data_IF_081332818509
#
_entry.id   IF_081332818509
#
_cell.length_a   1.000
_cell.length_b   1.000
_cell.length_c   1.000
_cell.angle_alpha   90.00
_cell.angle_beta   90.00
_cell.angle_gamma   90.00
#
_symmetry.space_group_name_H-M   'P 1'
#
loop_
_entity.id
_entity.type
_entity.pdbx_description
1 polymer ?
#
# COMPACT_ATOMS: atom_id res chain seq x y z
N UNK A 1 46.00 0.54 -6.52
CA UNK A 1 44.61 0.63 -6.40
C UNK A 1 43.65 -0.76 -6.69
N UNK A 2 44.43 -1.85 -7.01
CA UNK A 2 43.80 -3.17 -7.07
C UNK A 2 43.66 -3.88 -5.69
N UNK A 3 44.45 -3.95 -4.66
CA UNK A 3 44.45 -4.14 -3.38
C UNK A 3 43.32 -3.91 -2.83
N UNK A 4 43.36 -2.13 -2.96
CA UNK A 4 42.50 -1.55 -2.04
C UNK A 4 40.68 -1.91 -2.41
N UNK A 5 40.57 -1.71 -4.01
CA UNK A 5 39.47 -2.21 -4.53
C UNK A 5 39.09 -3.43 -4.00
N UNK A 6 39.79 -4.56 -4.07
CA UNK A 6 39.43 -6.01 -3.59
C UNK A 6 39.19 -6.19 -1.68
N UNK A 7 40.04 -5.22 -0.94
CA UNK A 7 39.91 -5.11 0.16
C UNK A 7 38.12 -4.66 0.47
N UNK A 8 37.81 -3.32 0.04
CA UNK A 8 36.53 -2.60 -0.05
C UNK A 8 35.48 -3.91 -0.60
N UNK A 9 35.60 -4.84 -1.48
CA UNK A 9 34.67 -5.77 -2.32
C UNK A 9 34.30 -6.62 -1.38
N UNK A 10 35.26 -7.70 -0.43
CA UNK A 10 35.17 -8.24 0.89
C UNK A 10 34.53 -7.53 1.94
N UNK A 11 34.62 -6.85 2.21
CA UNK A 11 34.22 -5.95 3.18
C UNK A 11 32.39 -5.99 2.96
N UNK A 12 32.38 -5.52 1.76
CA UNK A 12 30.62 -5.84 1.57
C UNK A 12 29.87 -6.94 1.49
N UNK A 13 30.68 -7.68 0.95
CA UNK A 13 30.35 -9.41 0.82
C UNK A 13 30.52 -9.67 2.56
N UNK A 14 30.89 -9.60 3.42
CA UNK A 14 30.85 -9.73 4.54
C UNK A 14 29.41 -9.22 5.10
N UNK A 15 29.38 -8.12 5.15
CA UNK A 15 28.23 -7.23 5.09
C UNK A 15 26.79 -7.80 4.50
N UNK A 16 26.87 -8.14 3.53
CA UNK A 16 25.98 -8.75 3.16
C UNK A 16 25.40 -9.90 3.52
N UNK A 17 26.63 -10.94 3.53
CA UNK A 17 26.11 -12.14 4.42
C UNK A 17 25.78 -12.03 5.63
N UNK A 18 25.96 -10.69 7.03
CA UNK A 18 25.77 -10.25 7.92
C UNK A 18 24.18 -9.93 7.66
N UNK A 19 23.65 -8.81 7.07
CA UNK A 19 22.19 -8.66 6.73
C UNK A 19 21.69 -10.22 6.26
N UNK A 20 22.06 -10.74 5.56
CA UNK A 20 21.10 -12.03 5.29
C UNK A 20 20.66 -12.97 6.66
N UNK A 21 22.07 -12.88 7.26
CA UNK A 21 22.18 -13.86 8.64
C UNK A 21 20.69 -13.10 9.70
N UNK A 22 20.89 -12.17 9.49
CA UNK A 22 19.92 -11.47 11.02
C UNK A 22 18.51 -10.90 10.22
N UNK A 23 18.48 -11.15 8.80
CA UNK A 23 17.15 -11.47 8.13
C UNK A 23 16.54 -12.81 8.09
N UNK A 24 17.44 -13.46 8.45
CA UNK A 24 16.58 -15.08 8.42
C UNK A 24 16.40 -15.48 9.78
N UNK A 25 17.10 -14.80 10.66
CA UNK A 25 16.87 -14.88 12.23
C UNK A 25 15.79 -13.61 13.06
N UNK A 26 15.34 -13.02 12.34
CA UNK A 26 14.23 -11.92 12.29
C UNK A 26 12.55 -13.11 12.05
N UNK A 27 12.94 -14.07 10.89
CA UNK A 27 11.59 -14.88 10.45
C UNK A 27 11.44 -15.71 11.82
N UNK A 28 12.30 -15.90 12.65
CA UNK A 28 12.07 -16.73 13.71
C UNK A 28 11.97 -15.80 15.03
N UNK A 29 11.46 -14.53 15.22
CA UNK A 29 10.96 -13.72 16.04
C UNK A 29 9.81 -13.95 16.21
N UNK A 30 9.34 -13.96 17.80
CA UNK A 30 7.46 -14.18 18.58
C UNK A 30 7.29 -12.89 17.24
N UNK A 31 7.80 -11.73 17.16
CA UNK A 31 6.75 -10.38 17.16
C UNK A 31 6.99 -10.86 15.33
N UNK A 32 7.63 -10.96 14.77
CA UNK A 32 7.14 -11.31 13.13
C UNK A 32 6.07 -12.45 13.06
N UNK A 33 6.29 -13.20 13.99
CA UNK A 33 4.44 -14.16 13.40
C UNK A 33 3.11 -13.63 14.16
N UNK A 34 3.78 -12.58 15.60
CA UNK A 34 2.05 -12.06 15.74
C UNK A 34 1.80 -10.54 14.78
N UNK A 35 2.78 -10.33 14.06
CA UNK A 35 2.94 -9.32 12.14
C UNK A 35 2.20 -9.92 11.49
N UNK A 36 2.69 -11.19 11.49
CA UNK A 36 2.03 -12.34 10.09
C UNK A 36 0.62 -12.79 10.45
N UNK A 37 -0.05 -13.11 11.78
CA UNK A 37 -1.12 -13.32 12.63
C UNK A 37 -2.09 -12.24 12.20
N UNK A 38 -1.41 -10.83 12.33
CA UNK A 38 -2.67 -9.51 12.25
C UNK A 38 -3.11 -9.67 10.43
N UNK A 39 -1.96 -9.95 10.21
CA UNK A 39 -2.36 -9.87 8.50
C UNK A 39 -3.19 -10.71 7.81
N UNK A 40 -2.84 -12.19 8.34
CA UNK A 40 -3.87 -13.19 8.08
C UNK A 40 -5.41 -12.61 8.80
N UNK A 41 -5.61 -11.85 9.94
CA UNK A 41 -6.98 -11.69 9.91
C UNK A 41 -7.58 -10.62 8.66
N UNK A 42 -6.55 -9.43 8.58
CA UNK A 42 -6.97 -8.45 7.78
C UNK A 42 -7.75 -8.90 6.85
N UNK A 43 -6.14 -9.84 5.82
CA UNK A 43 -6.90 -10.64 4.67
C UNK A 43 -8.03 -11.78 4.61
N UNK A 44 -8.18 -12.25 6.26
CA UNK A 44 -9.60 -13.15 5.56
C UNK A 44 -10.72 -11.92 6.13
N UNK A 45 -10.33 -10.79 6.89
CA UNK A 45 -11.57 -9.41 7.38
C UNK A 45 -11.34 -9.52 5.51
N UNK A 46 -11.13 -9.19 4.52
CA UNK A 46 -11.65 -8.35 3.35
C UNK A 46 -11.98 -9.81 2.53
N UNK A 47 -11.51 -10.66 2.61
CA UNK A 47 -12.33 -12.03 1.98
C UNK A 47 -13.55 -12.12 2.75
N UNK A 48 -14.03 -11.99 3.93
CA UNK A 48 -15.02 -11.97 4.31
C UNK A 48 -16.42 -11.37 4.28
N UNK A 49 -15.53 -9.85 3.75
CA UNK A 49 -16.47 -8.42 3.07
C UNK A 49 -16.79 -9.01 1.36
N UNK A 50 -15.96 -9.25 0.86
CA UNK A 50 -16.03 -9.59 -0.36
C UNK A 50 -17.28 -10.72 -0.68
N UNK A 51 -17.27 -11.61 -0.02
CA UNK A 51 -18.26 -12.81 -0.22
C UNK A 51 -19.64 -11.98 0.68
N UNK A 52 -19.40 -11.23 1.32
CA UNK A 52 -20.79 -10.76 2.24
C UNK A 52 -21.29 -9.80 0.73
N UNK A 53 -20.80 -9.05 0.15
CA UNK A 53 -21.24 -8.13 -1.11
C UNK A 53 -21.70 -8.74 -2.20
N UNK A 54 -20.83 -10.00 -2.54
CA UNK A 54 -20.88 -10.73 -3.87
C UNK A 54 -21.63 -12.49 -3.66
N UNK A 55 -21.34 -12.78 -2.86
CA UNK A 55 -22.22 -13.96 -2.74
C UNK A 55 -20.83 -14.98 -3.55
N UNK A 56 -19.73 -14.58 -3.46
CA UNK A 56 -18.30 -15.10 -4.03
C UNK A 56 -18.12 -15.95 -3.32
N UNK A 57 -18.17 -17.50 -2.87
CA UNK A 57 -17.47 -18.83 -2.12
C UNK A 57 -16.30 -18.98 -2.99
N UNK A 58 -15.27 -18.98 -2.27
CA UNK A 58 -14.04 -19.59 -2.67
C UNK A 58 -13.22 -18.47 -2.87
N UNK A 59 -11.98 -18.82 -2.11
CA UNK A 59 -10.86 -17.99 -2.73
C UNK A 59 -9.64 -18.61 -2.27
N UNK A 60 -8.12 -18.75 -2.80
CA UNK A 60 -7.05 -18.91 -3.12
C UNK A 60 -6.42 -18.43 -1.47
N UNK A 61 -5.53 -18.60 -0.70
CA UNK A 61 -4.95 -17.90 0.13
C UNK A 61 -3.69 -17.62 -0.50
N UNK A 62 -3.90 -17.69 -1.80
CA UNK A 62 -2.53 -16.74 -2.75
C UNK A 62 -2.57 -15.16 -2.29
N UNK A 63 -3.16 -14.26 -2.76
CA UNK A 63 -2.90 -12.95 -1.80
C UNK A 63 -2.21 -13.03 -0.54
N UNK A 64 -2.88 -13.58 0.17
CA UNK A 64 -2.03 -13.70 1.74
C UNK A 64 -0.18 -14.03 0.97
N UNK A 65 0.08 -15.21 0.39
CA UNK A 65 1.14 -15.57 0.24
C UNK A 65 1.76 -14.57 -0.28
N UNK A 66 1.46 -13.94 -1.86
CA UNK A 66 1.78 -12.80 -2.28
C UNK A 66 2.40 -11.71 -1.67
N UNK A 67 1.61 -11.11 -0.55
CA UNK A 67 2.12 -9.96 -0.02
C UNK A 67 3.23 -10.62 0.68
N UNK A 68 3.14 -11.90 2.04
CA UNK A 68 4.27 -12.28 2.21
C UNK A 68 5.18 -11.80 1.41
N UNK A 69 5.70 -13.19 0.32
CA UNK A 69 6.72 -13.34 -0.67
C UNK A 69 7.53 -12.01 -1.19
N UNK A 70 6.34 -10.91 -1.29
CA UNK A 70 6.67 -9.38 -1.82
C UNK A 70 7.46 -8.70 -0.65
N UNK A 71 6.24 -9.03 0.18
CA UNK A 71 7.17 -8.20 1.63
C UNK A 71 8.33 -8.67 2.17
N UNK A 72 8.70 -9.92 2.09
CA UNK A 72 10.54 -10.30 2.78
C UNK A 72 11.20 -9.90 1.43
N UNK A 73 10.54 -9.56 0.22
CA UNK A 73 11.98 -9.44 -0.93
C UNK A 73 11.91 -7.80 -0.69
N UNK A 74 10.58 -6.95 -0.34
CA UNK A 74 10.45 -5.73 -0.33
C UNK A 74 11.67 -4.87 1.33
N UNK A 75 11.28 -6.16 1.93
CA UNK A 75 12.26 -5.95 3.52
C UNK A 75 13.37 -6.15 3.36
N UNK A 76 14.03 -7.20 2.46
CA UNK A 76 15.56 -7.69 2.12
C UNK A 76 15.86 -6.36 1.37
N UNK A 77 15.27 -5.95 0.25
CA UNK A 77 15.64 -4.57 -0.32
C UNK A 77 15.81 -3.21 0.70
N UNK A 78 14.76 -2.97 1.75
CA UNK A 78 15.42 -2.28 2.58
C UNK A 78 16.06 -2.08 3.55
N UNK A 79 16.33 -3.34 4.00
CA UNK A 79 17.89 -3.59 5.03
C UNK A 79 19.16 -3.62 4.13
N UNK A 80 19.09 -3.89 3.03
CA UNK A 80 20.20 -3.54 1.92
C UNK A 80 20.62 -1.66 1.76
N UNK A 81 19.49 -1.09 1.41
CA UNK A 81 19.60 0.02 1.28
C UNK A 81 19.67 0.95 2.61
N UNK A 82 19.17 0.37 3.58
CA UNK A 82 19.04 1.13 5.24
C UNK A 82 20.58 1.02 5.74
N UNK A 83 21.72 -0.18 5.13
CA UNK A 83 22.69 -0.45 5.13
C UNK A 83 23.52 0.56 4.22
N UNK A 84 23.59 0.74 3.56
CA UNK A 84 24.13 1.16 2.11
C UNK A 84 23.79 2.45 1.89
N UNK A 85 23.13 3.20 2.72
CA UNK A 85 22.64 4.60 2.99
C UNK A 85 22.86 5.17 4.24
N UNK A 86 23.52 4.12 4.83
CA UNK A 86 24.01 4.52 6.64
C UNK A 86 23.01 4.89 7.59
N UNK A 87 21.76 4.69 7.30
CA UNK A 87 20.26 5.13 7.91
C UNK A 87 20.00 4.05 9.21
N UNK A 88 20.56 4.85 10.46
CA UNK A 88 20.29 4.41 11.63
C UNK A 88 19.52 4.53 12.56
N UNK A 89 18.77 3.74 13.11
CA UNK A 89 17.52 3.81 14.26
C UNK A 89 18.11 4.60 15.51
N UNK A 90 19.21 5.08 15.91
CA UNK A 90 19.73 5.79 16.83
C UNK A 90 19.09 7.11 17.12
N UNK A 91 18.42 7.43 17.94
CA UNK A 91 18.45 8.52 18.34
C UNK A 91 17.13 9.26 17.01
N UNK A 92 16.22 8.47 16.97
CA UNK A 92 15.24 8.66 15.28
C UNK A 92 14.19 8.80 16.11
N UNK A 93 13.25 8.46 17.40
CA UNK A 93 12.57 9.00 18.28
C UNK A 93 11.36 7.65 17.89
N UNK A 94 11.57 6.64 17.86
CA UNK A 94 11.00 5.46 17.68
C UNK A 94 10.05 5.19 18.58
N UNK A 95 10.43 5.85 19.96
CA UNK A 95 9.54 5.50 21.49
C UNK A 95 8.25 7.04 21.34
N UNK A 96 8.49 7.77 20.47
CA UNK A 96 7.65 9.17 20.13
C UNK A 96 6.99 8.58 18.96
N UNK A 97 7.28 8.19 17.80
CA UNK A 97 6.66 7.55 16.55
C UNK A 97 5.70 7.25 17.01
N UNK A 98 4.82 6.13 17.82
CA UNK A 98 4.03 5.46 17.86
C UNK A 98 2.95 5.85 18.40
N UNK A 99 3.31 6.73 19.39
CA UNK A 99 2.07 7.41 20.44
C UNK A 99 1.67 8.77 19.18
N UNK A 100 2.69 9.73 18.52
CA UNK A 100 1.73 10.60 17.67
C UNK A 100 1.52 10.00 16.31
N UNK A 101 1.41 8.68 16.21
CA UNK A 101 0.87 8.12 15.09
C UNK A 101 -0.57 7.70 15.73
N UNK A 102 -0.37 6.98 17.06
CA UNK A 102 -2.03 6.75 17.44
C UNK A 102 -3.25 7.65 18.26
N UNK A 103 -2.22 8.91 18.36
CA UNK A 103 -3.05 10.26 18.26
C UNK A 103 -3.51 10.44 17.09
N UNK A 104 -2.49 10.32 16.19
CA UNK A 104 -3.30 11.23 14.66
C UNK A 104 -4.28 9.88 14.07
N UNK A 105 -4.17 8.90 14.52
CA UNK A 105 -5.22 8.04 14.40
C UNK A 105 -6.63 8.14 14.96
N UNK A 106 -6.87 8.76 15.98
CA UNK A 106 -8.42 8.98 16.66
C UNK A 106 -8.25 10.70 15.67
N UNK A 107 -7.93 11.38 15.17
CA UNK A 107 -8.10 12.49 14.43
C UNK A 107 -8.51 12.20 12.59
N UNK A 108 -8.21 11.18 12.48
CA UNK A 108 -8.49 10.39 11.31
C UNK A 108 -7.67 9.61 10.87
N UNK A 109 -7.95 8.14 10.70
CA UNK A 109 -7.37 7.04 10.04
C UNK A 109 -6.00 6.92 8.81
N UNK A 110 -6.64 7.91 8.21
CA UNK A 110 -5.49 8.52 7.43
C UNK A 110 -4.21 9.42 7.80
N UNK A 111 -4.30 9.77 9.25
CA UNK A 111 -3.34 9.97 9.59
C UNK A 111 -2.13 9.78 10.19
N UNK A 112 -2.43 7.99 10.37
CA UNK A 112 -1.25 7.46 11.13
C UNK A 112 -0.23 6.61 10.31
N UNK A 113 -0.09 7.22 9.18
CA UNK A 113 1.54 7.40 8.22
C UNK A 113 2.51 7.92 9.02
N UNK A 114 3.87 7.42 8.87
CA UNK A 114 4.67 7.69 9.64
C UNK A 114 5.32 9.35 8.79
N UNK A 115 5.29 9.26 8.05
CA UNK A 115 5.32 10.77 7.29
C UNK A 115 5.01 11.93 7.82
N UNK A 116 3.26 12.32 8.54
CA UNK A 116 3.24 12.90 9.71
C UNK A 116 3.69 12.66 11.04
N UNK A 117 3.77 11.72 11.35
CA UNK A 117 3.92 11.44 13.10
C UNK A 117 5.77 12.17 12.70
N UNK A 118 6.68 11.55 11.89
CA UNK A 118 7.69 11.77 11.88
C UNK A 118 8.14 13.02 11.01
N UNK A 119 7.13 13.83 10.52
CA UNK A 119 7.64 15.42 10.26
C UNK A 119 7.20 16.13 11.71
N UNK A 120 5.86 16.10 12.39
CA UNK A 120 5.23 16.31 13.67
C UNK A 120 6.25 16.29 14.78
N UNK A 121 7.06 15.30 15.04
CA UNK A 121 8.10 15.07 15.67
C UNK A 121 9.72 16.10 15.60
N UNK A 122 10.21 15.68 14.12
CA UNK A 122 10.82 16.90 13.58
C UNK A 122 10.86 18.28 13.47
N UNK A 123 9.35 18.56 13.35
CA UNK A 123 9.26 19.94 13.24
C UNK A 123 9.07 20.13 15.16
N UNK A 124 9.14 19.40 16.02
CA UNK A 124 8.87 20.03 17.52
C UNK A 124 10.13 19.93 17.88
N UNK A 125 10.99 18.91 17.50
CA UNK A 125 12.59 18.85 17.79
C UNK A 125 12.81 20.21 17.24
N UNK A 126 12.62 20.62 15.84
CA UNK A 126 13.62 21.75 15.76
C UNK A 126 13.18 23.50 15.70
N UNK A 127 11.99 23.66 16.52
CA UNK A 127 11.09 24.62 17.02
C UNK A 127 11.37 24.33 18.92
N UNK A 128 11.39 23.04 18.95
CA UNK A 128 10.90 23.40 20.95
C UNK A 128 12.26 22.12 21.32
N UNK A 129 13.32 21.82 20.79
CA UNK A 129 14.58 21.32 21.21
C UNK A 129 13.77 19.67 21.50
N UNK A 130 12.20 19.25 22.00
CA UNK A 130 11.67 17.98 22.07
C UNK A 130 10.80 17.56 21.08
N UNK A 131 11.20 15.78 21.36
CA UNK A 131 11.96 15.32 22.01
C UNK A 131 13.03 14.90 20.94
N UNK A 132 13.97 15.17 21.97
CA UNK A 132 15.45 14.85 21.35
C UNK A 132 15.41 13.86 19.79
N UNK A 133 15.44 13.87 18.69
CA UNK A 133 15.62 13.35 17.64
C UNK A 133 16.83 13.84 16.13
N UNK A 134 17.06 12.60 16.06
CA UNK A 134 18.04 12.88 14.22
C UNK A 134 16.64 12.90 13.67
N UNK A 135 16.34 14.43 13.30
CA UNK A 135 15.74 14.45 11.68
C UNK A 135 16.50 14.15 10.65
N UNK A 136 17.39 14.28 10.09
CA UNK A 136 17.97 13.22 8.52
C UNK A 136 17.71 12.13 8.72
N UNK A 137 17.81 11.25 9.80
CA UNK A 137 17.86 9.74 9.66
C UNK A 137 15.83 9.71 10.14
N UNK A 138 15.43 10.26 10.78
CA UNK A 138 14.13 9.91 11.06
C UNK A 138 13.38 10.09 9.77
N UNK A 139 13.84 11.34 8.88
CA UNK A 139 13.23 11.43 7.33
C UNK A 139 13.83 10.57 6.33
N UNK A 140 14.97 10.32 6.04
CA UNK A 140 15.35 8.92 5.49
C UNK A 140 14.77 7.54 5.55
N UNK A 141 14.73 7.55 6.85
CA UNK A 141 13.75 6.21 7.28
C UNK A 141 12.14 6.16 6.56
N UNK A 142 11.49 7.03 6.98
CA UNK A 142 10.08 7.69 6.20
C UNK A 142 10.26 7.59 5.05
N UNK A 143 11.34 8.34 4.37
CA UNK A 143 11.78 8.44 2.61
C UNK A 143 12.07 6.41 2.34
N UNK A 144 12.41 6.05 3.10
CA UNK A 144 12.75 4.82 2.58
C UNK A 144 11.72 3.68 2.66
N UNK A 145 10.99 3.75 3.90
CA UNK A 145 9.68 3.10 3.97
C UNK A 145 8.56 3.41 2.70
N UNK A 146 8.61 4.20 2.28
CA UNK A 146 7.37 4.99 0.98
C UNK A 146 8.26 4.68 -0.02
N UNK A 147 9.73 4.52 -0.09
CA UNK A 147 10.09 3.94 -1.57
C UNK A 147 9.98 2.56 -1.44
N UNK A 148 9.76 1.48 -0.45
CA UNK A 148 9.66 0.15 -0.67
C UNK A 148 8.05 0.00 -1.01
N UNK A 149 7.39 0.77 -0.10
CA UNK A 149 5.55 0.99 -0.34
C UNK A 149 5.40 1.05 -1.99
N UNK A 150 6.07 2.17 -2.61
CA UNK A 150 5.88 2.21 -3.75
C UNK A 150 5.75 1.36 -5.17
N UNK A 151 7.12 0.29 -4.77
CA UNK A 151 7.40 -0.40 -5.13
C UNK A 151 6.51 -1.77 -5.20
N UNK A 152 6.16 -1.93 -3.60
CA UNK A 152 5.44 -3.14 -3.76
C UNK A 152 3.73 -2.93 -4.29
N UNK A 153 3.25 -1.64 -3.72
CA UNK A 153 2.20 -1.19 -4.91
C UNK A 153 2.50 -1.42 -7.14
N UNK A 154 3.26 -1.35 -7.11
CA UNK A 154 3.92 -1.66 -8.65
C UNK A 154 3.46 -2.61 -8.78
N UNK A 155 4.31 -3.95 -8.29
CA UNK A 155 4.05 -4.87 -8.40
C UNK A 155 2.59 -5.90 -8.29
N UNK A 156 2.37 -5.35 -6.75
CA UNK A 156 1.25 -6.42 -6.22
C UNK A 156 -0.08 -5.57 -5.57
N UNK A 157 -0.01 -4.03 -6.42
CA UNK A 157 -1.27 -3.05 -5.69
C UNK A 157 -2.42 -3.46 -7.01
N UNK A 158 -2.72 -3.59 -7.64
CA UNK A 158 -3.47 -3.95 -8.32
C UNK A 158 -4.18 -5.49 -8.57
N UNK A 159 -3.54 -6.51 -8.00
CA UNK A 159 -3.82 -7.82 -7.99
C UNK A 159 -4.78 -7.44 -6.70
N UNK A 160 -6.49 -8.86 -6.80
CA UNK A 160 -7.40 -9.04 -6.42
C UNK A 160 -7.54 -7.72 -5.74
N UNK A 161 -8.17 -7.07 -7.02
CA UNK A 161 -9.07 -5.80 -6.87
C UNK A 161 -10.39 -5.97 -6.39
N UNK A 162 -10.67 -5.17 -5.32
CA UNK A 162 -12.09 -5.32 -4.84
C UNK A 162 -13.34 -4.56 -5.41
N UNK A 163 -14.42 -5.24 -6.51
CA UNK A 163 -15.53 -4.07 -7.30
C UNK A 163 -15.82 -3.87 -5.72
N UNK A 164 -16.59 -2.21 -6.15
CA UNK A 164 -17.52 -1.80 -5.26
C UNK A 164 -18.50 -1.16 -5.72
N UNK A 165 -19.83 -0.70 -5.31
CA UNK A 165 -20.91 0.41 -5.60
C UNK A 165 -20.39 1.74 -4.83
N UNK A 166 -20.11 2.86 -4.96
CA UNK A 166 -19.49 3.79 -4.74
C UNK A 166 -21.16 5.01 -5.49
N UNK A 167 -21.08 6.23 -4.43
CA UNK A 167 -21.53 7.44 -5.13
C UNK A 167 -20.43 8.14 -5.51
N UNK A 168 -20.76 8.46 -6.97
CA UNK A 168 -20.03 9.82 -7.97
C UNK A 168 -20.07 10.74 -7.37
N UNK A 169 -19.64 12.32 -7.85
CA UNK A 169 -19.93 13.85 -7.10
C UNK A 169 -21.27 13.71 -7.88
N UNK A 170 -21.37 13.49 -9.28
CA UNK A 170 -22.09 13.49 -10.17
C UNK A 170 -23.29 12.93 -9.42
N UNK A 171 -23.83 12.44 -8.44
CA UNK A 171 -24.65 12.00 -7.26
C UNK A 171 -25.42 10.78 -8.25
N UNK A 172 -24.87 10.03 -8.91
CA UNK A 172 -25.05 8.28 -9.41
C UNK A 172 -23.79 7.61 -8.74
N UNK A 173 -24.51 6.27 -8.81
CA UNK A 173 -24.03 5.13 -8.43
C UNK A 173 -23.02 4.33 -9.81
N UNK A 174 -21.66 4.47 -9.34
CA UNK A 174 -20.84 3.72 -10.12
C UNK A 174 -20.14 2.83 -9.17
N UNK A 175 -19.55 1.79 -10.68
CA UNK A 175 -18.53 0.88 -10.28
C UNK A 175 -17.37 1.46 -10.06
N UNK A 176 -16.81 1.04 -9.35
CA UNK A 176 -15.36 1.30 -9.18
C UNK A 176 -14.60 -0.35 -8.48
N UNK A 177 -13.54 -0.10 -7.72
CA UNK A 177 -12.34 -0.99 -7.44
C UNK A 177 -11.84 -0.71 -6.21
N UNK A 178 -11.54 -1.05 -5.01
CA UNK A 178 -11.49 -0.64 -3.96
C UNK A 178 -9.97 -1.39 -3.93
N UNK A 179 -8.87 -0.86 -3.81
CA UNK A 179 -7.30 -1.46 -3.80
C UNK A 179 -6.90 -1.37 -2.46
N UNK A 180 -6.62 -2.11 -1.65
CA UNK A 180 -6.04 -2.57 -0.38
C UNK A 180 -5.21 -3.74 -0.60
N UNK A 181 -3.99 -3.60 0.39
CA UNK A 181 -2.98 -4.38 0.38
C UNK A 181 -2.13 -4.02 1.90
N UNK A 182 -1.23 -5.08 2.66
CA UNK A 182 -0.83 -5.33 3.95
C UNK A 182 0.31 -6.15 3.21
N UNK A 183 1.85 -5.55 3.65
CA UNK A 183 2.83 -6.27 3.06
C UNK A 183 3.56 -6.24 4.90
N UNK A 184 3.75 -7.31 4.95
CA UNK A 184 4.87 -7.74 6.34
C UNK A 184 6.31 -7.10 5.72
N UNK A 185 7.18 -6.21 6.65
CA UNK A 185 8.19 -5.77 5.86
C UNK A 185 9.20 -6.33 7.28
N UNK A 186 9.93 -7.17 7.20
CA UNK A 186 11.14 -7.66 8.10
C UNK A 186 12.39 -7.22 7.31
N UNK A 187 12.70 -6.05 8.03
CA UNK A 187 14.25 -5.58 7.94
C UNK A 187 14.92 -5.74 8.79
N UNK A 188 16.29 -5.13 8.07
CA UNK A 188 17.66 -5.10 8.83
C UNK A 188 18.04 -3.75 9.34
N UNK A 189 18.08 -2.87 10.48
CA UNK A 189 18.34 -1.24 10.43
C UNK A 189 19.87 -1.53 11.01
N UNK A 190 20.35 -0.16 10.72
CA UNK A 190 21.76 -0.34 11.49
C UNK A 190 21.65 0.53 12.64
N UNK A 191 22.46 -0.15 13.57
CA UNK A 191 22.41 1.23 15.24
C UNK A 191 23.56 0.80 15.14
N UNK A 192 24.15 2.20 15.95
CA UNK A 192 25.53 2.08 16.71
C UNK A 192 25.95 2.31 17.58
N UNK A 193 27.18 2.18 18.76
CA UNK A 193 27.51 2.56 19.75
C UNK A 193 28.98 3.48 19.81
N UNK A 194 29.04 4.37 21.29
CA UNK A 194 30.08 4.98 20.76
C UNK A 194 31.18 4.12 21.65
N UNK A 195 32.61 3.98 21.20
CA UNK A 195 33.25 2.98 21.98
C UNK A 195 34.57 4.09 22.88
N UNK A 196 34.81 4.04 24.28
CA UNK A 196 35.48 4.76 24.77
C UNK A 196 36.86 4.14 24.64
N UNK A 197 37.86 4.98 24.27
CA UNK A 197 39.45 4.33 23.96
C UNK A 197 39.50 3.30 23.03
N UNK A 198 39.88 4.15 22.10
CA UNK A 198 40.16 3.75 21.22
C UNK A 198 40.46 2.76 19.97
N UNK A 199 40.49 1.50 20.98
CA UNK A 199 40.95 0.02 20.78
C UNK A 199 40.14 -0.49 19.58
N UNK A 200 41.23 -1.13 18.38
CA UNK A 200 40.26 -2.17 18.05
C UNK A 200 39.77 -3.16 18.43
N UNK A 201 38.54 -3.64 18.63
CA UNK A 201 38.10 -4.67 18.90
C UNK A 201 38.10 -5.40 17.74
N UNK A 202 38.40 -6.66 17.73
CA UNK A 202 38.73 -7.47 16.89
C UNK A 202 37.47 -8.02 16.64
N UNK A 203 36.91 -8.70 15.13
CA UNK A 203 36.10 -8.89 14.51
C UNK A 203 34.80 -7.69 13.33
N UNK A 204 35.25 -6.56 14.04
CA UNK A 204 34.99 -5.40 13.46
C UNK A 204 34.68 -5.27 11.68
N UNK A 205 34.69 -5.12 10.87
CA UNK A 205 34.50 -4.60 9.24
C UNK A 205 34.74 -3.24 9.23
N UNK A 206 35.55 -2.91 8.49
CA UNK A 206 36.42 -1.68 8.19
C UNK A 206 35.56 -1.00 6.88
N UNK A 207 34.86 -0.34 7.24
CA UNK A 207 34.20 0.35 5.81
C UNK A 207 34.88 1.82 5.47
N UNK A 208 34.37 1.98 4.51
CA UNK A 208 34.70 3.07 3.43
C UNK A 208 34.68 4.33 4.11
N UNK A 209 35.70 5.46 4.17
CA UNK A 209 35.88 6.78 4.58
C UNK A 209 34.35 7.51 4.20
N UNK A 210 33.64 7.20 3.00
CA UNK A 210 32.61 8.12 2.51
C UNK A 210 31.08 7.30 3.16
N UNK A 211 31.34 6.08 3.67
CA UNK A 211 30.18 5.42 4.68
C UNK A 211 30.69 5.87 6.02
N UNK A 212 29.00 6.06 6.53
CA UNK A 212 27.76 6.52 5.81
C UNK A 212 27.30 7.71 5.25
N UNK A 213 26.94 7.61 4.20
CA UNK A 213 26.32 8.30 3.14
C UNK A 213 25.39 9.88 3.95
N UNK A 214 24.33 8.86 5.10
CA UNK A 214 23.65 10.05 6.14
C UNK A 214 24.43 9.79 7.50
N UNK A 215 25.42 10.89 7.75
CA UNK A 215 26.13 10.85 8.71
C UNK A 215 25.46 10.78 10.68
N UNK A 216 25.60 10.04 11.12
CA UNK A 216 25.18 10.24 12.50
C UNK A 216 25.06 11.42 13.41
N UNK A 217 23.77 12.01 13.63
CA UNK A 217 23.95 12.85 14.76
C UNK A 217 24.69 13.07 16.00
N UNK A 218 25.27 13.59 16.79
CA UNK A 218 25.67 13.79 17.91
C UNK A 218 26.75 12.88 18.27
N UNK A 219 27.36 12.75 17.72
CA UNK A 219 28.85 11.87 17.40
C UNK A 219 29.44 12.80 17.73
N UNK A 220 30.56 12.70 18.73
CA UNK A 220 31.84 13.91 18.77
C UNK A 220 32.91 13.32 17.22
N UNK A 221 33.68 13.71 16.78
CA UNK A 221 34.46 14.04 16.31
C UNK A 221 35.76 12.71 16.05
N UNK A 222 36.11 12.39 17.29
CA UNK A 222 37.34 11.90 18.02
C UNK A 222 36.81 10.96 18.44
N UNK A 223 35.37 10.59 18.63
CA UNK A 223 34.98 9.24 19.12
C UNK A 223 34.75 8.28 17.67
N UNK A 224 35.31 7.10 17.93
CA UNK A 224 35.24 5.93 17.37
C UNK A 224 33.77 5.26 17.55
N UNK A 225 33.35 4.86 16.15
CA UNK A 225 31.77 4.75 16.27
C UNK A 225 32.03 3.15 15.76
N UNK A 226 30.82 2.24 16.50
CA UNK A 226 30.92 1.24 16.00
C UNK A 226 29.32 0.66 15.57
N UNK A 227 29.05 -0.21 14.44
CA UNK A 227 27.56 -0.42 13.93
C UNK A 227 27.23 -1.72 13.89
N UNK A 228 26.08 -1.93 14.18
CA UNK A 228 25.46 -3.28 14.54
C UNK A 228 24.31 -3.21 13.81
N UNK A 229 23.84 -4.55 13.35
CA UNK A 229 22.64 -5.02 12.85
C UNK A 229 21.57 -5.21 14.27
N UNK A 230 20.44 -4.54 13.76
CA UNK A 230 19.10 -5.07 14.30
C UNK A 230 17.92 -5.18 13.77
N UNK A 231 17.29 -6.50 13.83
CA UNK A 231 15.97 -6.95 13.18
C UNK A 231 14.66 -6.27 13.45
N UNK A 232 14.27 -5.87 12.88
CA UNK A 232 12.78 -4.58 13.01
C UNK A 232 12.09 -5.25 12.19
N UNK A 233 10.79 -5.34 12.58
CA UNK A 233 9.27 -6.06 11.73
C UNK A 233 8.61 -4.58 11.50
N UNK A 234 8.24 -4.27 10.06
CA UNK A 234 7.41 -3.32 9.93
C UNK A 234 5.80 -3.81 9.20
N UNK A 235 5.00 -3.12 8.90
CA UNK A 235 4.07 -2.89 7.80
C UNK A 235 3.92 -2.39 7.53
N UNK A 236 3.82 -2.31 6.12
CA UNK A 236 3.15 -1.50 5.05
C UNK A 236 1.94 -1.39 4.46
N UNK A 237 0.84 -0.87 4.42
CA UNK A 237 -0.13 -0.62 4.09
C UNK A 237 -0.56 0.26 2.76
N UNK A 238 -1.20 -0.28 1.84
CA UNK A 238 -1.39 1.00 0.74
C UNK A 238 -3.25 0.42 0.29
N UNK A 239 -4.11 2.10 0.58
CA UNK A 239 -5.36 1.83 0.00
C UNK A 239 -5.89 3.04 -1.10
N UNK A 240 -6.07 2.67 -1.92
CA UNK A 240 -7.01 3.53 -3.26
C UNK A 240 -7.63 3.00 -3.71
N UNK A 241 -8.65 3.84 -4.47
CA UNK A 241 -9.95 3.82 -5.45
C UNK A 241 -9.62 3.92 -6.73
N UNK A 242 -10.28 3.20 -7.71
CA UNK A 242 -9.64 2.68 -8.72
C UNK A 242 -11.32 3.34 -9.54
N UNK A 243 -12.05 3.94 -9.81
CA UNK A 243 -13.25 4.23 -10.48
C UNK A 243 -13.36 4.89 -11.63
N UNK A 244 -12.33 5.86 -12.16
CA UNK A 244 -11.70 6.31 -13.48
C UNK A 244 -11.18 5.64 -14.62
N UNK A 245 -10.16 4.55 -13.36
CA UNK A 245 -9.05 3.57 -14.63
C UNK A 245 -8.90 2.21 -13.83
N UNK A 246 -8.58 1.59 -14.39
CA UNK A 246 -8.05 0.11 -14.21
C UNK A 246 -7.24 -0.18 -12.86
N UNK A 247 -7.71 -0.65 -12.23
CA UNK A 247 -6.61 -1.05 -10.70
C UNK A 247 -5.03 -1.13 -10.99
N UNK A 248 -4.45 -1.81 -12.76
CA UNK A 248 -3.54 -1.41 -12.70
C UNK A 248 -2.69 -0.25 -13.28
N UNK A 249 -3.40 0.41 -13.57
CA UNK A 249 -3.48 2.03 -14.20
C UNK A 249 -3.38 2.87 -13.02
N UNK A 250 -4.31 2.57 -12.02
CA UNK A 250 -3.74 3.52 -11.01
C UNK A 250 -3.13 2.78 -9.91
N UNK A 251 -2.47 1.78 -9.78
CA UNK A 251 -1.25 0.98 -8.87
C UNK A 251 -0.64 2.02 -9.48
N UNK A 252 -0.14 1.69 -10.91
CA UNK A 252 0.96 2.22 -10.78
C UNK A 252 1.37 4.21 -10.75
N UNK A 253 0.21 4.32 -11.35
CA UNK A 253 0.48 6.16 -11.00
C UNK A 253 0.51 6.55 -9.24
N UNK A 254 -0.11 6.06 -8.89
CA UNK A 254 0.07 6.04 -7.21
C UNK A 254 1.31 5.65 -6.71
N UNK A 255 1.82 4.19 -7.45
CA UNK A 255 3.48 3.69 -6.88
C UNK A 255 4.46 5.35 -7.91
N UNK A 256 4.47 5.50 -8.64
CA UNK A 256 5.00 7.13 -9.03
C UNK A 256 4.97 7.89 -8.42
N UNK A 257 3.96 8.25 -8.25
CA UNK A 257 4.08 9.78 -6.92
C UNK A 257 4.80 9.42 -5.85
N UNK A 258 3.73 8.28 -4.93
CA UNK A 258 4.42 8.03 -4.36
C UNK A 258 6.22 7.84 -3.93
N UNK A 259 7.05 7.50 -5.00
CA UNK A 259 7.63 6.90 -5.33
C UNK A 259 9.02 8.25 -5.48
N UNK A 260 8.10 9.24 -6.17
CA UNK A 260 8.96 10.77 -6.38
C UNK A 260 8.54 11.59 -5.09
N UNK A 261 8.09 11.27 -4.29
CA UNK A 261 7.45 11.78 -3.24
C UNK A 261 9.10 11.56 -2.04
N UNK A 262 9.08 10.10 -2.10
CA UNK A 262 9.86 9.31 -1.45
C UNK A 262 11.66 9.75 -2.26
N UNK A 263 11.83 9.78 -3.37
CA UNK A 263 13.23 10.22 -3.43
C UNK A 263 13.52 11.50 -3.35
N UNK A 264 12.49 12.45 -3.63
CA UNK A 264 12.88 13.77 -3.02
C UNK A 264 12.85 14.04 -1.55
N UNK A 265 11.99 13.29 -0.56
CA UNK A 265 12.36 13.47 0.59
C UNK A 265 13.73 12.81 1.20
N UNK A 266 14.11 11.80 0.74
CA UNK A 266 15.37 10.95 0.80
C UNK A 266 16.53 12.06 0.15
N UNK A 267 16.56 12.76 -0.87
CA UNK A 267 17.72 13.56 -1.39
C UNK A 267 17.42 15.33 -0.12
N UNK A 268 16.40 14.88 0.26
CA UNK A 268 16.53 16.57 1.47
C UNK A 268 16.61 15.89 2.93
N UNK A 269 16.93 14.61 3.12
CA UNK A 269 17.54 14.07 4.35
C UNK A 269 18.44 13.79 3.96
N UNK A 270 19.56 13.84 3.15
CA UNK A 270 20.71 13.64 2.84
C UNK A 270 21.28 15.15 2.90
N UNK A 271 20.86 16.33 2.24
CA UNK A 271 20.93 17.47 2.45
C UNK A 271 21.26 17.74 3.75
N UNK A 272 20.11 17.46 4.10
CA UNK A 272 19.97 17.70 5.59
C UNK A 272 21.05 17.53 6.69
N UNK A 273 21.42 15.82 6.90
CA UNK A 273 22.46 15.38 7.20
C UNK A 273 24.12 16.04 7.09
N UNK A 274 24.52 17.26 5.80
CA UNK A 274 25.51 17.94 5.57
C UNK A 274 25.25 19.12 6.13
N UNK A 275 24.19 19.59 6.05
CA UNK A 275 23.73 21.01 6.50
C UNK A 275 22.74 21.17 7.75
N UNK A 276 22.90 21.42 8.65
CA UNK A 276 21.87 21.37 9.59
C UNK A 276 21.02 22.20 9.62
N UNK A 277 20.89 23.80 9.65
CA UNK A 277 19.50 24.63 9.14
C UNK A 277 18.83 24.06 7.76
N UNK A 278 19.16 23.18 6.65
CA UNK A 278 17.93 22.60 6.04
C UNK A 278 17.00 21.40 6.24
N UNK A 279 17.63 21.29 8.03
CA UNK A 279 16.46 19.67 8.89
C UNK A 279 15.13 20.25 8.45
N UNK A 280 14.50 21.91 8.67
CA UNK A 280 13.35 22.33 8.20
C UNK A 280 12.68 21.52 6.96
N UNK A 281 13.37 21.76 5.89
CA UNK A 281 12.76 21.33 4.70
C UNK A 281 12.28 19.59 4.62
N UNK A 282 13.21 18.38 5.23
CA UNK A 282 12.52 17.60 4.72
C UNK A 282 11.54 17.28 6.08
N UNK A 283 11.56 17.88 6.74
CA UNK A 283 10.90 17.82 8.44
C UNK A 283 8.88 18.22 7.86
N UNK A 284 9.27 19.32 7.21
CA UNK A 284 8.03 20.16 6.26
C UNK A 284 7.59 19.29 5.36
N UNK A 285 8.41 18.96 4.13
CA UNK A 285 8.28 18.36 3.13
C UNK A 285 7.20 16.84 3.55
N UNK A 286 7.82 16.25 4.54
CA UNK A 286 7.14 15.01 4.71
C UNK A 286 5.52 14.69 4.67
N UNK A 287 5.00 15.44 5.98
CA UNK A 287 3.55 15.42 5.98
C UNK A 287 3.00 16.50 4.87
N UNK A 288 3.42 17.41 4.32
CA UNK A 288 3.19 18.43 3.40
C UNK A 288 3.03 17.57 1.60
N UNK A 289 4.22 16.25 1.18
CA UNK A 289 4.20 16.33 0.33
C UNK A 289 3.77 14.84 0.19
N UNK A 290 3.32 14.23 1.61
CA UNK A 290 2.43 12.81 1.37
C UNK A 290 0.54 13.49 1.02
N UNK A 291 0.34 14.29 1.74
CA UNK A 291 -0.79 14.93 2.08
C UNK A 291 -0.80 15.44 0.30
N UNK A 292 -0.07 16.08 -0.57
CA UNK A 292 -0.25 16.23 -1.86
C UNK A 292 -0.29 15.07 -2.96
N UNK A 293 0.59 13.82 -2.23
CA UNK A 293 0.01 12.60 -3.02
C UNK A 293 -1.28 12.02 -3.55
N UNK A 294 -1.79 12.24 -1.80
CA UNK A 294 -3.33 11.54 -1.40
C UNK A 294 -4.18 12.83 -2.56
N UNK A 295 -3.96 13.60 -2.14
CA UNK A 295 -5.07 15.02 -2.99
C UNK A 295 -4.86 14.33 -4.55
N UNK A 296 -4.00 14.65 -4.83
CA UNK A 296 -3.76 14.02 -6.41
C UNK A 296 -4.47 12.59 -6.57
N UNK A 297 -4.51 11.72 -6.00
CA UNK A 297 -4.98 10.30 -6.49
C UNK A 297 -6.47 10.43 -6.05
N UNK A 298 -6.78 11.74 -4.90
CA UNK A 298 -8.37 11.60 -4.93
C UNK A 298 -8.93 12.55 -5.83
N UNK A 299 -8.44 13.67 -6.53
CA UNK A 299 -8.71 14.85 -7.37
C UNK A 299 -8.93 13.70 -8.78
N UNK A 300 -8.47 13.18 -9.14
CA UNK A 300 -8.37 12.29 -10.17
C UNK A 300 -9.16 11.32 -9.76
N UNK A 301 -9.88 10.23 -9.24
CA UNK A 301 -11.06 9.26 -8.84
C UNK A 301 -12.44 10.08 -8.89
N UNK A 302 -12.52 11.30 -8.37
CA UNK A 302 -13.09 12.35 -8.44
C UNK A 302 -13.75 13.40 -9.64
N UNK A 303 -12.57 13.98 -10.32
CA UNK A 303 -13.36 14.42 -11.06
C UNK A 303 -12.97 13.94 -12.81
N UNK A 304 -12.68 12.72 -12.69
CA UNK A 304 -12.61 11.92 -14.11
C UNK A 304 -13.98 11.31 -14.44
N UNK A 305 -14.10 11.03 -15.72
CA UNK A 305 -15.28 10.30 -16.17
C UNK A 305 -15.39 9.01 -15.65
N UNK A 306 -16.28 8.38 -14.77
CA UNK A 306 -16.37 7.01 -14.36
C UNK A 306 -16.18 6.07 -15.39
N UNK A 307 -15.57 4.74 -15.20
CA UNK A 307 -15.19 3.86 -16.27
C UNK A 307 -15.93 2.60 -15.99
N UNK A 308 -16.77 2.50 -15.22
CA UNK A 308 -18.11 1.47 -14.93
C UNK A 308 -19.29 1.84 -15.00
N UNK A 309 -19.71 2.15 -15.56
CA UNK A 309 -21.64 2.78 -15.50
C UNK A 309 -22.23 1.93 -16.53
N UNK A 310 -23.12 1.79 -15.87
CA UNK A 310 -24.48 1.56 -16.85
C UNK A 310 -24.90 1.89 -18.49
N UNK A 311 -24.35 1.28 -19.47
CA UNK A 311 -24.31 1.33 -21.07
C UNK A 311 -25.85 1.95 -21.42
N UNK A 312 -26.06 2.41 -22.55
CA UNK A 312 -27.23 3.10 -23.09
C UNK A 312 -27.63 1.38 -23.76
N UNK A 313 -26.96 0.72 -23.90
CA UNK A 313 -27.25 -1.10 -24.91
C UNK A 313 -26.29 -1.80 -24.00
N UNK A 314 -27.13 -3.16 -23.36
CA UNK A 314 -26.66 -3.86 -22.99
C UNK A 314 -26.15 -3.86 -21.15
N UNK A 315 -25.32 -5.02 -20.94
CA UNK A 315 -24.78 -4.65 -19.20
C UNK A 315 -23.46 -4.77 -19.50
N UNK A 316 -23.14 -3.85 -18.71
CA UNK A 316 -21.62 -3.82 -18.62
C UNK A 316 -20.80 -4.45 -17.42
N UNK A 317 -20.53 -5.39 -17.62
CA UNK A 317 -19.53 -5.89 -16.53
C UNK A 317 -18.29 -5.41 -15.90
N UNK A 318 -18.75 -5.51 -14.31
CA UNK A 318 -17.33 -4.78 -13.52
C UNK A 318 -16.50 -5.73 -13.15
N UNK A 319 -16.83 -7.24 -12.81
CA UNK A 319 -15.89 -8.23 -12.51
C UNK A 319 -16.09 -9.41 -12.86
N UNK A 320 -15.22 -10.55 -13.34
CA UNK A 320 -15.56 -11.77 -13.70
C UNK A 320 -14.57 -12.43 -12.49
N UNK A 321 -15.45 -13.85 -12.13
CA UNK A 321 -14.83 -14.60 -11.38
C UNK A 321 -13.77 -15.55 -12.27
N UNK A 322 -12.44 -15.52 -11.66
CA UNK A 322 -11.96 -16.35 -11.70
C UNK A 322 -12.03 -18.05 -11.92
N UNK A 323 -11.40 -18.38 -12.78
CA UNK A 323 -12.07 -20.07 -13.27
C UNK A 323 -13.83 -20.44 -13.67
N UNK A 324 -14.35 -18.87 -13.72
CA UNK A 324 -15.93 -19.39 -13.82
C UNK A 324 -16.39 -19.91 -15.33
N UNK A 325 -17.39 -20.06 -15.00
CA UNK A 325 -18.50 -20.45 -16.54
C UNK A 325 -17.79 -18.79 -17.71
N UNK A 326 -18.35 -17.37 -17.04
CA UNK A 326 -17.97 -16.09 -18.06
C UNK A 326 -16.64 -16.00 -18.25
N UNK A 327 -15.64 -16.21 -17.30
CA UNK A 327 -14.29 -16.28 -17.42
C UNK A 327 -13.69 -17.22 -18.70
N UNK A 328 -14.14 -18.10 -18.87
CA UNK A 328 -13.60 -19.38 -19.82
C UNK A 328 -14.22 -18.92 -21.28
N UNK A 329 -15.60 -18.45 -21.01
CA UNK A 329 -16.37 -17.84 -22.19
C UNK A 329 -15.53 -16.93 -23.34
N UNK A 330 -14.61 -15.97 -21.92
CA UNK A 330 -13.78 -14.80 -22.52
C UNK A 330 -13.86 -13.50 -21.98
N UNK A 331 -15.48 -13.24 -21.40
CA UNK A 331 -15.70 -12.41 -20.91
C UNK A 331 -14.56 -11.58 -20.22
N UNK A 332 -14.34 -10.18 -19.87
CA UNK A 332 -13.73 -9.54 -19.21
C UNK A 332 -14.15 -8.56 -18.41
N UNK A 333 -13.36 -7.76 -17.55
CA UNK A 333 -13.61 -6.37 -16.72
C UNK A 333 -13.75 -5.08 -18.00
N UNK A 334 -15.19 -4.36 -17.76
CA UNK A 334 -15.35 -3.33 -18.85
C UNK A 334 -16.09 -4.04 -19.97
N UNK A 335 -16.03 -5.12 -20.60
CA UNK A 335 -17.04 -5.74 -21.62
C UNK A 335 -18.14 -5.76 -21.48
N UNK A 336 -18.85 -5.27 -22.28
CA UNK A 336 -20.35 -5.18 -22.41
C UNK A 336 -21.06 -6.20 -23.07
N UNK A 337 -22.12 -6.63 -21.91
CA UNK A 337 -22.63 -8.34 -22.93
C UNK A 337 -24.21 -7.29 -23.37
N UNK A 338 -24.83 -7.85 -25.12
CA UNK A 338 -25.90 -7.07 -25.48
C UNK A 338 -26.67 -8.46 -25.86
N UNK A 339 -26.33 -9.88 -25.62
CA UNK A 339 -27.27 -11.10 -25.86
C UNK A 339 -26.42 -12.31 -25.15
N UNK A 340 -27.86 -13.03 -24.67
CA UNK A 340 -27.45 -14.17 -24.02
C UNK A 340 -28.70 -15.47 -24.91
N UNK A 341 -27.81 -16.01 -25.36
CA UNK A 341 -28.94 -17.07 -26.13
C UNK A 341 -30.08 -17.06 -27.41
N UNK A 342 -29.66 -15.69 -27.90
CA UNK A 342 -30.79 -14.97 -28.89
C UNK A 342 -31.41 -13.62 -28.04
N UNK A 343 -31.51 -13.94 -27.01
CA UNK A 343 -31.82 -12.96 -26.02
C UNK A 343 -31.56 -11.65 -25.70
N UNK A 344 -31.83 -10.68 -26.59
CA UNK A 344 -31.47 -8.99 -25.76
C UNK A 344 -31.40 -8.98 -24.31
N UNK A 345 -29.91 -8.40 -24.08
CA UNK A 345 -29.39 -8.31 -22.45
C UNK A 345 -29.13 -6.91 -22.07
N UNK A 346 -30.45 -5.82 -21.55
CA UNK A 346 -30.10 -4.84 -21.74
C UNK A 346 -30.58 -4.01 -19.67
N UNK A 347 -30.78 -5.20 -18.67
CA UNK A 347 -30.47 -5.05 -17.56
C UNK A 347 -29.74 -6.00 -16.90
N UNK A 348 -29.84 -5.90 -15.04
CA UNK A 348 -29.31 -6.92 -14.85
C UNK A 348 -30.94 -8.05 -14.81
N UNK A 349 -31.48 -7.43 -14.74
CA UNK A 349 -32.85 -8.98 -14.89
C UNK A 349 -33.38 -9.51 -16.22
N UNK A 350 -33.18 -8.84 -17.50
CA UNK A 350 -33.24 -9.42 -18.67
C UNK A 350 -32.27 -10.29 -18.59
N UNK A 351 -30.38 -10.26 -18.01
CA UNK A 351 -29.61 -11.10 -17.88
C UNK A 351 -29.65 -12.18 -16.97
N UNK A 352 -30.48 -12.48 -15.47
CA UNK A 352 -31.00 -13.29 -14.85
C UNK A 352 -31.85 -14.11 -15.71
N UNK A 353 -33.00 -13.49 -16.45
CA UNK A 353 -34.13 -14.34 -16.91
C UNK A 353 -33.15 -15.52 -18.21
N UNK A 354 -32.60 -14.77 -19.11
CA UNK A 354 -31.93 -15.52 -20.05
C UNK A 354 -30.48 -16.15 -19.30
N UNK A 355 -30.19 -16.27 -18.63
CA UNK A 355 -29.37 -17.35 -17.91
C UNK A 355 -29.79 -18.58 -17.06
N UNK A 356 -31.70 -18.14 -16.42
CA UNK A 356 -31.83 -19.09 -16.02
C UNK A 356 -33.04 -20.15 -17.48
N UNK A 357 -33.35 -19.66 -18.37
CA UNK A 357 -33.57 -19.83 -19.22
C UNK A 357 -32.97 -20.81 -20.04
N UNK A 358 -31.42 -20.68 -19.89
CA UNK A 358 -30.21 -21.31 -20.99
C UNK A 358 -30.23 -23.05 -21.06
N UNK A 359 -30.67 -23.64 -19.69
CA UNK A 359 -30.19 -24.89 -19.18
C UNK A 359 -29.08 -25.15 -19.38
N UNK A 360 -28.20 -24.48 -19.14
CA UNK A 360 -26.79 -25.07 -18.79
C UNK A 360 -25.75 -24.62 -20.05
N UNK A 361 -26.53 -24.44 -21.31
CA UNK A 361 -26.14 -24.19 -22.47
C UNK A 361 -25.99 -22.22 -23.00
N UNK A 362 -24.91 -21.69 -22.42
CA UNK A 362 -25.19 -20.30 -22.81
C UNK A 362 -24.35 -19.65 -23.63
N UNK A 363 -24.73 -19.47 -24.84
CA UNK A 363 -23.89 -18.66 -26.09
C UNK A 363 -24.10 -17.05 -25.96
N UNK A 364 -23.37 -15.90 -25.74
CA UNK A 364 -23.28 -15.20 -25.57
C UNK A 364 -22.47 -13.79 -26.45
N UNK A 365 -23.20 -12.93 -26.91
CA UNK A 365 -22.36 -11.88 -27.48
C UNK A 365 -22.30 -10.50 -26.76
N UNK A 366 -20.75 -10.19 -27.17
CA UNK A 366 -20.54 -8.68 -26.36
C UNK A 366 -19.78 -8.26 -27.18
N UNK A 367 -19.87 -7.22 -26.50
CA UNK A 367 -18.77 -5.88 -26.99
C UNK A 367 -17.31 -5.94 -26.06
N UNK A 368 -16.44 -6.07 -26.47
CA UNK A 368 -14.73 -6.26 -25.81
C UNK A 368 -14.41 -4.23 -25.58
N UNK A 369 -13.68 -4.74 -24.35
CA UNK A 369 -13.62 -3.71 -23.50
C UNK A 369 -12.46 -2.51 -24.48
N UNK A 370 -12.35 -1.32 -24.68
CA UNK A 370 -11.38 -0.98 -25.18
C UNK A 370 -11.68 -0.93 -26.72
N UNK A 371 -11.56 -2.16 -27.23
CA UNK A 371 -11.35 -2.58 -28.71
C UNK A 371 -12.51 -2.32 -29.42
N UNK A 372 -13.79 -2.24 -28.63
CA UNK A 372 -15.03 -2.53 -29.59
C UNK A 372 -15.67 -3.13 -30.17
N UNK A 373 -14.82 -4.41 -30.39
CA UNK A 373 -14.91 -5.73 -31.17
C UNK A 373 -15.96 -6.53 -30.47
N UNK A 374 -16.56 -6.99 -31.11
CA UNK A 374 -17.58 -7.81 -31.07
C UNK A 374 -17.33 -9.49 -30.91
N UNK A 375 -17.87 -10.04 -30.17
CA UNK A 375 -17.23 -11.20 -29.85
C UNK A 375 -18.42 -12.00 -29.40
N UNK A 376 -18.71 -13.64 -30.04
CA UNK A 376 -19.46 -14.64 -29.55
C UNK A 376 -18.91 -15.98 -29.41
N UNK A 377 -19.57 -16.30 -28.49
CA UNK A 377 -18.43 -17.77 -28.12
C UNK A 377 -19.88 -18.20 -27.09
N UNK A 378 -19.79 -19.52 -26.78
CA UNK A 378 -20.38 -20.44 -26.01
C UNK A 378 -19.77 -21.37 -25.02
N UNK A 379 -20.68 -21.53 -23.88
CA UNK A 379 -20.36 -22.40 -22.96
C UNK A 379 -21.06 -23.49 -22.37
N UNK A 380 -21.13 -24.77 -21.64
CA UNK A 380 -21.47 -25.38 -20.69
C UNK A 380 -21.32 -25.19 -19.40
N UNK A 381 -22.26 -24.22 -18.84
CA UNK A 381 -22.06 -24.90 -16.96
C UNK A 381 -22.59 -25.65 -16.49
N UNK A 382 -22.26 -25.77 -15.56
CA UNK A 382 -22.94 -26.89 -14.41
C UNK A 382 -24.44 -26.67 -14.09
N UNK A 383 -25.71 -27.64 -13.82
CA UNK A 383 -27.00 -27.26 -13.14
C UNK A 383 -26.93 -26.38 -11.82
N UNK A 384 -27.34 -25.18 -11.79
CA UNK A 384 -27.28 -24.26 -10.56
C UNK A 384 -25.48 -23.74 -10.29
N UNK A 385 -24.71 -23.96 -11.46
CA UNK A 385 -23.40 -22.95 -11.07
C UNK A 385 -23.82 -21.68 -11.43
N UNK A 386 -22.93 -20.75 -10.72
CA UNK A 386 -23.25 -19.51 -11.24
C UNK A 386 -22.32 -18.84 -12.40
N UNK A 387 -23.23 -18.22 -13.19
CA UNK A 387 -22.35 -17.71 -14.12
C UNK A 387 -20.76 -16.91 -14.42
N UNK A 388 -20.94 -16.42 -13.32
CA UNK A 388 -19.90 -16.24 -12.43
C UNK A 388 -19.14 -14.53 -12.96
N UNK A 389 -20.13 -13.37 -13.29
CA UNK A 389 -20.01 -11.94 -13.42
C UNK A 389 -20.96 -11.32 -12.32
N UNK A 390 -19.88 -9.82 -12.13
CA UNK A 390 -20.20 -8.82 -11.67
C UNK A 390 -20.54 -7.62 -12.26
N UNK A 391 -21.33 -7.08 -12.24
CA UNK A 391 -22.37 -5.94 -13.30
C UNK A 391 -21.85 -4.89 -12.45
N UNK A 392 -21.58 -3.72 -13.30
CA UNK A 392 -22.07 -2.57 -13.20
C UNK A 392 -23.16 -1.83 -12.57
N UNK A 393 -23.06 -1.19 -11.61
CA UNK A 393 -24.16 -1.05 -11.07
C UNK A 393 -25.47 0.53 -11.65
N UNK A 394 -26.57 -0.06 -11.86
CA UNK A 394 -27.92 -0.04 -12.88
C UNK A 394 -28.23 1.36 -12.04
N UNK A 395 -29.22 2.06 -12.42
CA UNK A 395 -29.82 3.51 -11.45
C UNK A 395 -30.39 3.18 -10.70
N UNK A 396 -30.85 2.48 -10.15
CA UNK A 396 -31.66 1.81 -8.90
C UNK A 396 -30.63 1.19 -8.05
N UNK A 397 -29.60 1.01 -7.99
CA UNK A 397 -28.62 -0.15 -7.30
C UNK A 397 -28.19 1.05 -6.08
N UNK A 398 -28.05 0.84 -4.91
CA UNK A 398 -27.37 1.27 -3.46
C UNK A 398 -25.97 1.71 -3.76
N UNK A 399 -25.48 2.50 -3.06
CA UNK A 399 -23.92 2.50 -2.76
C UNK A 399 -23.90 1.65 -1.72
N UNK A 400 -22.48 0.54 -1.86
CA UNK A 400 -22.17 -0.44 -0.97
C UNK A 400 -21.16 0.51 0.04
N UNK A 401 -20.32 1.43 -0.35
CA UNK A 401 -19.27 2.12 0.62
C UNK A 401 -20.22 3.01 0.45
N UNK A 402 -20.37 3.80 1.80
CA UNK A 402 -20.45 5.09 2.08
C UNK A 402 -18.93 5.53 3.00
N UNK A 403 -18.09 6.62 2.04
CA UNK A 403 -17.38 7.40 2.78
C UNK A 403 -17.11 7.79 3.62
N UNK A 404 -17.23 7.65 5.17
CA UNK A 404 -17.25 8.52 5.98
C UNK A 404 -15.79 9.23 6.24
N UNK A 405 -15.36 9.81 6.02
CA UNK A 405 -13.67 10.84 6.20
C UNK A 405 -13.56 10.91 7.86
N UNK A 406 -14.45 11.23 8.06
CA UNK A 406 -15.17 11.56 9.91
C UNK A 406 -13.87 10.18 11.15
N UNK A 407 -13.03 10.59 11.65
CA UNK A 407 -11.90 10.18 12.55
C UNK A 407 -13.61 9.79 13.42
N UNK A 408 -13.01 8.39 14.59
CA UNK A 408 -13.78 8.02 15.48
C UNK A 408 -14.19 9.03 16.56
N UNK A 409 -13.56 9.91 16.76
CA UNK A 409 -13.82 10.85 17.77
C UNK A 409 -15.41 12.22 16.74
N UNK A 410 -14.92 12.29 15.66
CA UNK A 410 -15.60 13.11 15.01
C UNK A 410 -17.23 12.45 14.91
N UNK A 411 -17.27 11.04 14.86
CA UNK A 411 -18.17 10.13 14.14
C UNK A 411 -18.59 10.15 16.01
N UNK A 412 -18.16 10.10 16.86
CA UNK A 412 -18.63 9.99 18.49
C UNK A 412 -19.15 11.58 18.89
N UNK A 413 -18.71 12.28 18.76
CA UNK A 413 -19.21 13.16 18.73
C UNK A 413 -20.60 13.92 18.06
N UNK A 414 -20.49 13.74 16.77
CA UNK A 414 -21.75 13.64 15.97
C UNK A 414 -22.90 12.81 16.09
N UNK A 415 -22.12 12.03 17.26
CA UNK A 415 -23.10 10.72 18.00
C UNK A 415 -24.13 11.00 19.25
N UNK A 416 -23.14 12.12 20.07
CA UNK A 416 -23.56 12.83 21.35
C UNK A 416 -24.14 13.65 20.70
N UNK A 417 -24.29 14.92 20.01
CA UNK A 417 -24.80 16.03 19.17
C UNK A 417 -25.69 15.85 19.10
N UNK A 418 -26.02 14.46 18.07
CA UNK A 418 -27.62 14.31 17.72
C UNK A 418 -28.59 13.61 18.83
N UNK A 419 -28.12 12.95 20.01
CA UNK A 419 -28.66 12.66 20.89
C UNK A 419 -28.87 14.06 21.01
N UNK A 420 -28.43 14.86 21.85
CA UNK A 420 -28.90 15.91 22.43
C UNK A 420 -29.52 16.56 21.92
N UNK A 421 -29.66 16.99 20.48
CA UNK A 421 -30.57 17.57 19.69
C UNK A 421 -32.19 16.74 19.47
N UNK A 422 -31.99 15.62 19.69
CA UNK A 422 -33.72 14.72 19.47
C UNK A 422 -33.99 14.96 20.90
N UNK A 423 -33.08 15.36 21.89
CA UNK A 423 -33.69 15.22 22.97
C UNK A 423 -34.78 16.82 23.55
N UNK A 424 -35.04 17.45 22.55
CA UNK A 424 -35.85 18.33 22.86
C UNK A 424 -37.50 18.39 21.78
#
# INVERSE_FOLDING_TARGET
MSEVNGLHLLTWIEIIVQVVKAFIQLLYSPLFWVVMLLLAYQYYQMYKSKEALFGIKGETLWPYFLAIGSGLVGGLAASFLMVFLGISLNNIGIIWLWPVAILLLFISPRLVCFSYAGGLISLSYLIFGVPHVDVPQLMALVALLHMVEALLILVTGHVDAVPVYMRHQSGRVIGAFNLQKFWPIPMVALAFMVVPGGEFVEGFVQMPNWWPLIKPGGVQESAKVVYQLIPVVAALGYGDLAAVSSPREKSRKSSFHLFLFSFVLLGLSVLASHVSWTAFLPALFSPLGHEMVIRLSQKEGQSGTPLYVDPVRGVMVLDVLPGSPAYRLGLRTGDIILDINGWPVNSKYDMSVALEDSLGFIEAEWLQYKSNKFSRNAIRKGLGQPFGVILAPGPYDAPMVKFSSDGILLRWLRKLRKRFLTSK
#
